data_IF_376156915144
#
_entry.id   IF_376156915144
#
_cell.length_a   1.000
_cell.length_b   1.000
_cell.length_c   1.000
_cell.angle_alpha   90.00
_cell.angle_beta   90.00
_cell.angle_gamma   90.00
#
_symmetry.space_group_name_H-M   'P 1'
#
loop_
_entity.id
_entity.type
_entity.pdbx_description
1 polymer ?
#
# COMPACT_ATOMS: atom_id res chain seq x y z
N UNK A 1 -25.46 -48.26 -1.08
CA UNK A 1 -25.24 -47.47 -2.27
C UNK A 1 -25.44 -45.88 -1.65
N UNK A 2 -26.58 -45.16 -1.39
CA UNK A 2 -26.50 -44.02 -1.07
C UNK A 2 -26.03 -43.02 -0.41
N UNK A 3 -25.21 -43.78 0.90
CA UNK A 3 -24.50 -43.42 2.44
C UNK A 3 -23.56 -42.87 1.78
N UNK A 4 -23.08 -43.70 0.82
CA UNK A 4 -21.58 -43.13 0.27
C UNK A 4 -21.35 -42.05 -0.15
N UNK A 5 -21.95 -41.76 -0.90
CA UNK A 5 -22.51 -40.99 -2.25
C UNK A 5 -22.70 -39.28 -1.22
N UNK A 6 -23.53 -39.37 -0.49
CA UNK A 6 -24.00 -38.40 0.33
C UNK A 6 -22.64 -37.89 1.41
N UNK A 7 -22.41 -38.73 2.08
CA UNK A 7 -20.44 -38.68 2.78
C UNK A 7 -19.79 -37.98 1.66
N UNK A 8 -19.55 -38.10 0.71
CA UNK A 8 -18.51 -37.81 -0.65
C UNK A 8 -19.19 -36.24 -0.76
N UNK A 9 -20.29 -36.12 -0.92
CA UNK A 9 -20.65 -34.86 -1.25
C UNK A 9 -20.67 -33.54 -0.08
N UNK A 10 -21.17 -34.24 1.10
CA UNK A 10 -20.67 -33.36 2.28
C UNK A 10 -19.56 -33.26 2.48
N UNK A 11 -18.22 -34.03 2.20
CA UNK A 11 -17.03 -34.20 2.33
C UNK A 11 -16.50 -32.50 1.61
N UNK A 12 -16.81 -33.23 0.26
CA UNK A 12 -16.61 -31.82 -0.65
C UNK A 12 -17.18 -30.70 -0.54
N UNK A 13 -17.96 -30.32 0.03
CA UNK A 13 -19.11 -28.75 0.16
C UNK A 13 -17.82 -28.67 1.14
N UNK A 14 -17.65 -29.65 2.59
CA UNK A 14 -16.74 -28.86 3.74
C UNK A 14 -15.29 -28.40 3.60
N UNK A 15 -14.84 -28.97 2.63
CA UNK A 15 -13.45 -29.07 1.86
C UNK A 15 -13.60 -27.63 1.33
N UNK A 16 -14.53 -27.55 -0.02
CA UNK A 16 -14.76 -26.12 -0.51
C UNK A 16 -15.07 -24.88 0.12
N UNK A 17 -16.13 -25.10 1.17
CA UNK A 17 -16.44 -24.20 2.26
C UNK A 17 -15.13 -23.53 3.17
N UNK A 18 -14.36 -24.80 3.61
CA UNK A 18 -13.45 -24.40 4.12
C UNK A 18 -11.75 -23.40 3.45
N UNK A 19 -11.95 -23.74 1.79
CA UNK A 19 -10.78 -23.26 1.08
C UNK A 19 -11.53 -21.21 1.23
N UNK A 20 -12.56 -21.61 0.77
CA UNK A 20 -13.35 -20.28 0.39
C UNK A 20 -13.07 -19.39 1.62
N UNK A 21 -12.83 -19.88 2.82
CA UNK A 21 -13.10 -19.20 4.20
C UNK A 21 -11.65 -18.79 4.40
N UNK A 22 -10.42 -19.57 3.76
CA UNK A 22 -9.19 -19.19 3.89
C UNK A 22 -8.93 -18.30 3.15
N UNK A 23 -9.44 -18.21 1.76
CA UNK A 23 -9.32 -17.34 0.75
C UNK A 23 -9.89 -16.03 0.98
N UNK A 24 -11.05 -15.56 2.00
CA UNK A 24 -11.51 -14.82 1.99
C UNK A 24 -10.54 -14.19 3.21
N UNK A 25 -10.31 -14.79 4.38
CA UNK A 25 -9.09 -13.74 5.37
C UNK A 25 -7.88 -14.03 5.12
N UNK A 26 -7.42 -14.44 3.96
CA UNK A 26 -5.98 -14.18 3.24
C UNK A 26 -6.40 -12.65 2.30
N UNK A 27 -7.29 -12.37 1.48
CA UNK A 27 -7.86 -11.28 1.15
C UNK A 27 -7.67 -10.34 2.08
N UNK A 28 -8.34 -10.13 3.25
CA UNK A 28 -8.51 -9.22 4.33
C UNK A 28 -7.17 -9.13 4.82
N UNK A 29 -6.44 -9.71 4.89
CA UNK A 29 -4.79 -9.95 5.60
C UNK A 29 -4.04 -8.63 4.33
N UNK A 30 -4.13 -8.82 3.07
CA UNK A 30 -3.35 -8.17 2.35
C UNK A 30 -4.08 -6.85 1.71
N UNK A 31 -5.33 -6.18 2.23
CA UNK A 31 -5.91 -5.38 1.94
C UNK A 31 -5.15 -4.10 3.17
N UNK A 32 -5.14 -4.91 4.47
CA UNK A 32 -4.93 -3.86 5.58
C UNK A 32 -3.57 -3.80 5.62
N UNK A 33 -2.93 -4.81 5.29
CA UNK A 33 -0.84 -5.02 5.39
C UNK A 33 -0.74 -4.22 4.28
N UNK A 34 -0.66 -3.67 3.07
CA UNK A 34 -0.15 -2.53 2.19
C UNK A 34 -0.31 -1.39 2.40
N UNK A 35 -1.96 -1.08 3.34
CA UNK A 35 -1.94 0.27 4.36
C UNK A 35 -1.02 0.60 5.51
N UNK A 36 -0.60 -0.76 6.50
CA UNK A 36 0.23 -0.40 7.25
C UNK A 36 1.37 -0.04 6.70
N UNK A 37 2.09 -1.14 6.31
CA UNK A 37 3.31 -1.39 5.18
C UNK A 37 3.50 0.32 4.67
N UNK A 38 2.83 1.12 4.09
CA UNK A 38 2.79 2.81 3.98
C UNK A 38 3.28 3.44 5.26
N UNK A 39 2.28 3.16 5.80
CA UNK A 39 2.68 3.89 7.12
C UNK A 39 3.72 3.56 7.76
N UNK A 40 4.33 2.93 7.79
CA UNK A 40 5.61 2.04 8.68
C UNK A 40 7.01 2.47 7.92
N UNK A 41 6.94 2.92 6.30
CA UNK A 41 7.71 2.96 5.44
C UNK A 41 7.71 4.56 5.97
N UNK A 42 6.60 5.08 5.88
CA UNK A 42 6.34 6.68 6.00
C UNK A 42 6.95 7.28 6.96
N UNK A 43 6.85 6.37 8.64
CA UNK A 43 7.77 6.46 9.77
C UNK A 43 8.99 6.48 9.44
N UNK A 44 9.60 5.30 9.06
CA UNK A 44 10.83 4.83 9.13
C UNK A 44 11.71 6.14 8.27
N UNK A 45 11.07 6.63 7.28
CA UNK A 45 11.26 7.64 6.06
C UNK A 45 11.42 9.02 6.90
N UNK A 46 10.13 9.57 7.16
CA UNK A 46 10.37 10.73 7.77
C UNK A 46 11.00 10.93 8.91
N UNK A 47 10.74 10.06 9.87
CA UNK A 47 11.25 10.10 11.59
C UNK A 47 12.66 9.87 11.34
N UNK A 48 12.95 8.53 10.75
CA UNK A 48 14.29 7.63 11.13
C UNK A 48 15.56 8.09 9.74
N UNK A 49 14.92 8.75 9.20
CA UNK A 49 15.69 9.56 7.83
C UNK A 49 16.31 8.27 7.09
N UNK A 50 15.12 7.50 7.11
CA UNK A 50 16.27 6.15 6.31
C UNK A 50 16.14 6.46 4.62
N UNK A 51 16.55 7.61 4.05
CA UNK A 51 16.78 7.84 2.60
C UNK A 51 16.99 7.18 1.90
N UNK A 52 18.14 5.99 2.25
CA UNK A 52 18.48 4.95 1.63
C UNK A 52 16.96 4.07 1.14
N UNK A 53 16.17 4.36 1.47
CA UNK A 53 14.91 3.11 1.07
C UNK A 53 14.02 4.15 -0.06
N UNK A 54 14.75 5.53 -0.37
CA UNK A 54 14.33 6.13 -1.40
C UNK A 54 15.13 5.99 -2.40
N UNK A 55 14.33 4.99 -3.54
CA UNK A 55 15.01 5.07 -4.73
C UNK A 55 15.67 5.70 -5.49
N UNK A 56 17.04 5.96 -6.23
CA UNK A 56 18.15 6.77 -6.65
C UNK A 56 18.57 8.01 -5.54
N UNK A 57 18.55 7.83 -4.54
CA UNK A 57 18.63 8.73 -3.29
C UNK A 57 20.42 7.99 -3.05
N UNK A 58 20.80 6.50 -3.29
CA UNK A 58 21.65 5.70 -2.63
C UNK A 58 22.90 6.52 -3.20
N UNK A 59 23.08 6.77 -4.69
CA UNK A 59 23.72 7.10 -5.80
C UNK A 59 24.12 8.83 -4.98
N UNK A 60 26.01 8.39 -5.48
CA UNK A 60 26.84 9.45 -4.53
C UNK A 60 26.31 10.82 -5.50
N UNK A 61 25.96 11.03 -6.45
CA UNK A 61 25.72 12.18 -7.00
C UNK A 61 24.30 12.53 -6.79
N UNK A 62 22.95 11.39 -6.19
CA UNK A 62 22.11 12.23 -5.64
C UNK A 62 22.36 12.60 -4.16
N UNK A 63 22.59 12.23 -3.45
CA UNK A 63 23.25 12.68 -2.25
C UNK A 63 23.56 13.77 -1.99
N UNK A 64 24.91 14.16 -3.08
CA UNK A 64 25.35 15.76 -3.12
C UNK A 64 24.26 16.63 -3.17
N UNK A 65 23.29 16.24 -4.10
CA UNK A 65 22.25 17.15 -5.11
C UNK A 65 21.17 17.73 -4.15
N UNK A 66 20.66 16.74 -3.13
CA UNK A 66 19.34 17.10 -2.61
C UNK A 66 19.68 17.22 -0.91
N UNK A 67 18.78 17.73 -0.70
CA UNK A 67 18.50 18.26 0.74
C UNK A 67 17.79 16.42 1.23
N UNK A 68 18.97 15.88 2.09
CA UNK A 68 18.08 14.41 2.75
C UNK A 68 16.87 14.71 3.37
N UNK A 69 16.67 16.00 4.45
CA UNK A 69 15.81 16.52 5.55
C UNK A 69 14.49 16.81 4.54
N UNK A 70 14.47 17.43 3.67
CA UNK A 70 13.67 17.84 2.66
C UNK A 70 12.91 16.47 2.00
N UNK A 71 13.51 15.78 1.74
CA UNK A 71 13.69 14.69 0.47
C UNK A 71 12.11 13.87 1.46
N UNK A 72 13.43 13.01 2.68
CA UNK A 72 12.92 12.50 3.62
C UNK A 72 11.37 12.99 4.36
N UNK A 73 11.20 13.94 4.68
CA UNK A 73 9.92 14.58 5.24
C UNK A 73 8.47 14.33 3.63
N UNK A 74 9.39 15.10 2.74
CA UNK A 74 8.51 15.04 2.06
C UNK A 74 7.72 13.50 1.50
N UNK A 75 8.81 12.46 0.87
CA UNK A 75 8.43 10.97 0.94
C UNK A 75 7.10 10.20 1.67
N UNK A 76 7.78 10.64 3.15
CA UNK A 76 6.97 9.72 3.90
C UNK A 76 5.88 10.66 4.38
N UNK A 77 5.59 11.67 4.22
CA UNK A 77 4.43 12.25 4.41
C UNK A 77 3.58 11.73 3.10
N UNK A 78 4.15 11.56 1.96
CA UNK A 78 3.14 11.07 0.87
C UNK A 78 2.93 9.32 1.38
N UNK A 79 4.12 9.00 1.52
CA UNK A 79 3.40 6.96 2.22
C UNK A 79 2.62 7.55 3.07
N UNK A 80 2.31 8.48 4.07
CA UNK A 80 1.58 8.30 4.64
C UNK A 80 0.03 8.70 4.18
N UNK A 81 -0.37 9.56 3.29
CA UNK A 81 -1.26 10.07 2.74
C UNK A 81 -1.66 8.45 2.07
N UNK A 82 -0.85 8.34 1.20
CA UNK A 82 -0.75 6.94 0.49
C UNK A 82 -1.62 5.90 1.14
N UNK A 83 -1.00 5.22 2.08
CA UNK A 83 -1.73 4.59 3.17
C UNK A 83 -2.79 4.60 3.86
N UNK A 84 -3.42 6.00 4.15
CA UNK A 84 -4.27 6.44 4.61
C UNK A 84 -5.52 6.35 3.24
N UNK A 85 -5.20 6.66 2.06
CA UNK A 85 -6.11 6.64 1.31
C UNK A 85 -6.26 5.43 0.53
N UNK A 86 -5.49 4.13 0.61
CA UNK A 86 -5.56 2.80 0.70
C UNK A 86 -6.47 1.99 1.71
N UNK A 87 -6.85 2.46 3.13
CA UNK A 87 -7.74 1.99 3.49
C UNK A 87 -9.15 2.34 2.94
N UNK A 88 -9.32 2.83 1.82
CA UNK A 88 -10.86 3.35 1.18
C UNK A 88 -10.78 1.49 0.42
N UNK A 89 -10.06 0.78 -0.24
CA UNK A 89 -10.32 -0.28 -0.82
C UNK A 89 -10.30 -1.31 0.32
N UNK A 90 -9.65 -1.40 1.13
CA UNK A 90 -9.26 -1.99 2.28
C UNK A 90 -11.13 -2.19 3.09
N UNK A 91 -11.73 -0.88 3.59
CA UNK A 91 -12.77 -0.87 3.98
C UNK A 91 -13.76 -1.39 2.74
N UNK A 92 -13.83 -1.09 2.03
CA UNK A 92 -14.51 -1.51 0.70
C UNK A 92 -14.89 -3.25 0.35
N UNK A 93 -13.34 -3.44 0.69
CA UNK A 93 -13.77 -5.13 0.25
C UNK A 93 -14.30 -5.41 1.69
N UNK A 94 -14.18 -5.33 2.62
CA UNK A 94 -15.41 -5.98 3.86
C UNK A 94 -16.49 -5.51 4.30
N UNK A 95 -16.84 -4.03 3.46
CA UNK A 95 -18.65 -3.89 3.65
C UNK A 95 -18.80 -4.65 2.00
N UNK A 96 -18.23 -4.99 0.78
CA UNK A 96 -18.37 -5.38 -0.21
C UNK A 96 -18.62 -4.05 -1.44
N UNK A 97 -18.19 -2.63 -1.10
CA UNK A 97 -18.94 -1.91 -1.81
C UNK A 97 -17.91 -1.39 -2.58
N UNK A 98 -17.92 -1.66 -3.98
CA UNK A 98 -17.42 -1.66 -4.70
C UNK A 98 -16.93 -0.08 -5.36
N UNK A 99 -17.63 0.61 -5.30
CA UNK A 99 -17.68 2.50 -5.60
C UNK A 99 -16.27 3.11 -4.37
N UNK A 100 -15.86 2.32 -3.29
CA UNK A 100 -15.46 2.67 -2.16
C UNK A 100 -13.64 2.07 -2.98
N UNK A 101 -13.55 0.86 -3.55
CA UNK A 101 -12.48 0.25 -4.05
C UNK A 101 -12.46 1.13 -5.32
N UNK A 102 -13.00 1.42 -6.34
CA UNK A 102 -13.02 2.36 -7.23
C UNK A 102 -12.14 3.75 -6.99
N UNK A 103 -12.69 4.22 -5.52
CA UNK A 103 -12.66 6.00 -5.38
C UNK A 103 -11.52 5.53 -5.02
N UNK A 104 -11.07 4.46 -4.00
CA UNK A 104 -9.42 4.03 -3.27
C UNK A 104 -8.56 4.13 -4.36
N UNK A 105 -8.61 3.48 -5.22
CA UNK A 105 -8.12 2.98 -6.74
C UNK A 105 -7.83 4.13 -7.44
N UNK A 106 -8.50 5.15 -7.47
CA UNK A 106 -8.06 6.40 -8.69
C UNK A 106 -7.74 7.31 -7.39
N UNK A 107 -7.94 7.44 -6.19
CA UNK A 107 -7.00 8.81 -5.22
C UNK A 107 -5.95 8.30 -5.20
N UNK A 108 -5.61 7.02 -5.01
CA UNK A 108 -3.92 6.35 -4.80
C UNK A 108 -3.45 6.65 -5.84
N UNK A 109 -3.62 6.24 -7.30
CA UNK A 109 -2.87 6.92 -8.59
C UNK A 109 -3.09 8.05 -8.68
N UNK A 110 -3.86 8.90 -8.65
CA UNK A 110 -4.21 10.80 -8.65
C UNK A 110 -2.71 11.10 -7.48
N UNK A 111 -2.72 10.46 -6.18
CA UNK A 111 -1.85 10.58 -5.49
C UNK A 111 -0.09 10.66 -5.67
N UNK A 112 -0.22 9.24 -6.29
CA UNK A 112 1.01 9.06 -6.83
C UNK A 112 1.74 9.86 -7.79
N UNK A 113 0.82 9.93 -8.95
CA UNK A 113 1.52 10.92 -10.22
C UNK A 113 1.55 12.47 -9.69
N UNK A 114 0.57 12.68 -8.90
CA UNK A 114 0.78 14.42 -8.45
C UNK A 114 2.23 14.49 -7.50
N UNK A 115 2.07 13.33 -6.83
CA UNK A 115 3.62 13.36 -5.58
C UNK A 115 4.78 13.35 -6.69
N UNK A 116 4.79 12.35 -7.77
CA UNK A 116 6.05 12.53 -8.49
C UNK A 116 6.11 13.53 -9.17
N UNK A 117 5.12 14.42 -10.19
CA UNK A 117 4.93 15.29 -10.72
C UNK A 117 5.80 16.57 -9.59
N UNK A 118 5.04 16.52 -8.79
CA UNK A 118 5.86 17.40 -7.02
C UNK A 118 6.71 17.62 -6.62
N UNK A 119 7.79 16.15 -7.02
CA UNK A 119 8.60 16.00 -6.65
C UNK A 119 9.90 16.49 -7.30
N UNK A 120 9.28 16.26 -9.14
CA UNK A 120 10.64 16.68 -9.99
C UNK A 120 10.13 18.19 -10.21
N UNK A 121 9.20 19.00 -10.14
CA UNK A 121 9.11 19.96 -10.77
C UNK A 121 9.69 21.30 -9.83
N UNK A 122 10.62 22.22 -10.33
CA UNK A 122 11.16 23.21 -9.47
C UNK A 122 12.66 22.72 -8.91
N UNK A 123 13.00 21.80 -9.39
CA UNK A 123 14.09 21.81 -8.03
C UNK A 123 13.98 21.80 -6.59
N UNK A 124 13.17 21.41 -6.49
CA UNK A 124 11.86 21.17 -4.93
C UNK A 124 13.11 20.98 -3.76
N UNK A 125 13.80 19.81 -3.74
CA UNK A 125 14.71 19.42 -2.93
C UNK A 125 16.32 19.37 -3.19
N UNK A 126 16.71 20.35 -4.39
CA UNK A 126 18.04 20.31 -4.08
C UNK A 126 18.57 20.99 -3.04
N UNK A 127 19.74 20.90 -2.67
CA UNK A 127 20.70 21.18 -1.51
C UNK A 127 20.35 22.79 -2.36
N UNK A 128 20.12 24.12 -1.24
CA UNK A 128 20.50 25.32 -1.68
C UNK A 128 22.22 25.53 -1.52
N UNK A 129 22.31 25.82 -2.25
CA UNK A 129 23.98 26.68 -2.31
C UNK A 129 24.36 27.77 -1.70
#
# INVERSE_FOLDING_TARGET
MFRKERILVEQTRFEHNLAYSVLEEDKLMIFFALPLFMAVLGYLIKVKRWSWLIAGFNTSSAKAKYDEAALCNATGSFLYCLGAVLLLPAIGNVTGNRELINLGGLLSMGLTIGFVIYANIGRRFRRKS
#
